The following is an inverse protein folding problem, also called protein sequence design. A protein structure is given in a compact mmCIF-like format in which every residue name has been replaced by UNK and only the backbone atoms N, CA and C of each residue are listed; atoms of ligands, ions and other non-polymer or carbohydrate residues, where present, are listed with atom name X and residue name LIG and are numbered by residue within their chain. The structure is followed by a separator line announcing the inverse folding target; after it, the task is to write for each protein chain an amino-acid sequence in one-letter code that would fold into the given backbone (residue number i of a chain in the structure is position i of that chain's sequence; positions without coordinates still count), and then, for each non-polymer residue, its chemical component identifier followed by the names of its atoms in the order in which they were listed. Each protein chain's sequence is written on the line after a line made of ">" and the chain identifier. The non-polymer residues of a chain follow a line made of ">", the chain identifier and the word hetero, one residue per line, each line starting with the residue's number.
data_IF_505133516648
#
_entry.id   IF_505133516648
#
_cell.length_a   1.000
_cell.length_b   1.000
_cell.length_c   1.000
_cell.angle_alpha   90.00
_cell.angle_beta   90.00
_cell.angle_gamma   90.00
#
_symmetry.space_group_name_H-M   'P 1'
#
loop_
_entity.id
_entity.type
_entity.pdbx_description
1 polymer ?
#
# COMPACT_ATOMS: atom_id res chain seq x y z
N UNK A 1 -15.64 12.93 -6.88
CA UNK A 1 -15.15 12.19 -8.01
C UNK A 1 -15.77 11.05 -7.13
N UNK A 2 -16.49 9.53 -7.75
CA UNK A 2 -16.33 8.38 -7.84
C UNK A 2 -14.57 7.55 -7.60
N UNK A 3 -14.38 7.24 -6.59
CA UNK A 3 -13.47 6.10 -6.41
C UNK A 3 -13.49 4.74 -6.03
N UNK A 4 -13.00 3.84 -7.21
CA UNK A 4 -12.44 2.77 -6.50
C UNK A 4 -11.47 2.50 -5.56
N UNK A 5 -12.00 2.29 -4.35
CA UNK A 5 -11.31 1.74 -3.51
C UNK A 5 -10.98 0.56 -3.11
N UNK A 6 -9.38 -0.41 -2.90
CA UNK A 6 -9.54 -1.82 -3.03
C UNK A 6 -8.58 -1.46 -1.43
N UNK A 7 -9.48 -2.52 -0.54
CA UNK A 7 -9.72 -2.73 1.04
C UNK A 7 -9.62 -4.04 1.25
N UNK A 8 -7.85 -4.30 1.53
CA UNK A 8 -7.11 -5.53 1.58
C UNK A 8 -6.93 -5.91 3.31
N UNK A 9 -8.16 -5.23 3.69
CA UNK A 9 -8.38 -5.19 4.99
C UNK A 9 -6.24 -4.64 5.82
N UNK A 10 -6.39 -3.45 5.47
CA UNK A 10 -5.37 -2.97 5.95
C UNK A 10 -5.50 -1.64 7.16
N UNK A 11 -4.53 -1.69 7.94
CA UNK A 11 -4.62 -0.81 9.45
C UNK A 11 -5.43 0.86 8.92
N UNK A 12 -4.48 1.28 7.66
CA UNK A 12 -5.25 2.50 7.38
C UNK A 12 -6.74 2.75 6.34
N UNK A 13 -7.33 1.82 6.16
CA UNK A 13 -8.24 2.05 5.67
C UNK A 13 -9.42 2.79 5.99
N UNK A 14 -9.73 2.94 7.50
CA UNK A 14 -11.15 3.68 8.09
C UNK A 14 -10.88 5.29 7.85
N UNK A 15 -9.21 5.61 7.85
CA UNK A 15 -8.79 6.67 8.08
C UNK A 15 -8.98 7.52 6.64
N UNK A 16 -8.42 6.59 5.64
CA UNK A 16 -8.45 6.95 4.08
C UNK A 16 -9.98 7.09 3.53
N UNK A 17 -10.50 5.95 3.78
CA UNK A 17 -11.86 6.50 3.39
C UNK A 17 -12.77 7.47 4.14
N UNK A 18 -12.41 7.61 5.11
CA UNK A 18 -13.08 8.67 5.64
C UNK A 18 -12.73 10.23 5.19
N UNK A 19 -11.48 10.17 5.54
CA UNK A 19 -10.71 11.25 4.42
C UNK A 19 -11.53 11.79 3.46
N UNK A 20 -11.53 10.53 2.27
CA UNK A 20 -12.18 10.60 0.67
C UNK A 20 -13.59 11.17 0.73
N UNK A 21 -14.18 10.61 2.14
CA UNK A 21 -16.06 11.03 2.27
C UNK A 21 -15.81 12.78 2.83
N UNK A 22 -15.10 12.99 3.96
CA UNK A 22 -14.90 14.56 3.97
C UNK A 22 -15.08 15.59 3.37
N UNK A 23 -14.23 14.85 1.97
CA UNK A 23 -13.44 16.08 0.78
C UNK A 23 -14.85 15.86 -0.03
N UNK A 24 -15.70 15.07 -0.02
CA UNK A 24 -16.99 14.87 -0.78
C UNK A 24 -16.70 14.03 -1.62
N UNK A 25 -16.09 12.89 -1.71
CA UNK A 25 -15.66 12.37 -2.88
C UNK A 25 -16.88 10.44 -2.20
N UNK A 26 -17.00 9.75 -3.31
CA UNK A 26 -17.97 8.90 -3.13
C UNK A 26 -16.60 7.45 -3.77
N UNK A 27 -17.24 6.58 -2.54
CA UNK A 27 -16.07 5.05 -2.56
C UNK A 27 -16.70 3.91 -3.02
N UNK A 28 -16.37 3.51 -4.04
CA UNK A 28 -16.34 2.00 -4.87
C UNK A 28 -15.77 0.86 -4.07
N UNK A 29 -15.95 0.46 -2.75
CA UNK A 29 -15.24 -0.28 -1.84
C UNK A 29 -15.44 -1.73 -2.67
N UNK A 30 -14.05 -2.11 -3.29
CA UNK A 30 -13.55 -3.75 -3.56
C UNK A 30 -12.77 -4.25 -2.45
N UNK A 31 -13.33 -5.72 -1.96
CA UNK A 31 -12.38 -6.04 -1.01
C UNK A 31 -12.80 -7.53 -2.26
N UNK A 32 -11.24 -8.09 -1.65
CA UNK A 32 -10.82 -9.60 -2.89
C UNK A 32 -9.54 -9.95 -1.89
N UNK A 33 -9.59 -11.34 -1.83
CA UNK A 33 -8.68 -12.19 -0.72
C UNK A 33 -8.19 -12.94 -2.27
N UNK A 34 -6.54 -12.57 -2.18
CA UNK A 34 -5.96 -13.18 -3.36
C UNK A 34 -5.97 -14.45 -3.06
N UNK A 35 -5.43 -15.25 -4.18
CA UNK A 35 -5.07 -16.95 -4.29
C UNK A 35 -3.79 -17.19 -4.76
N UNK A 36 -2.95 -15.99 -5.52
CA UNK A 36 -1.68 -16.17 -5.67
C UNK A 36 -1.01 -14.34 -5.75
N UNK A 37 0.19 -14.55 -5.28
CA UNK A 37 0.95 -13.39 -5.49
C UNK A 37 1.42 -13.08 -6.57
N UNK A 38 1.14 -12.00 -6.99
CA UNK A 38 1.57 -11.18 -8.47
C UNK A 38 0.37 -11.16 -9.23
N UNK A 39 -0.34 -12.11 -9.94
CA UNK A 39 -1.15 -12.01 -10.77
C UNK A 39 -2.27 -13.32 -10.34
N UNK A 40 -3.73 -12.85 -10.04
CA UNK A 40 -5.15 -13.27 -10.25
C UNK A 40 -5.97 -12.91 -10.63
N UNK A 41 -6.41 -13.48 -11.62
CA UNK A 41 -7.38 -13.67 -13.18
C UNK A 41 -8.74 -13.23 -12.33
N UNK A 42 -9.08 -13.92 -11.22
CA UNK A 42 -10.20 -13.81 -10.82
C UNK A 42 -10.45 -12.54 -9.93
N UNK A 43 -9.67 -11.61 -9.37
CA UNK A 43 -9.36 -10.21 -9.13
C UNK A 43 -9.63 -9.00 -10.28
N UNK A 44 -8.58 -10.01 -11.38
CA UNK A 44 -8.65 -9.03 -12.09
C UNK A 44 -10.28 -8.44 -13.06
N UNK A 45 -10.73 -9.86 -13.17
CA UNK A 45 -12.25 -9.43 -13.68
C UNK A 45 -13.07 -9.01 -12.75
N UNK A 46 -12.81 -9.33 -10.84
CA UNK A 46 -13.50 -8.59 -10.20
C UNK A 46 -13.95 -6.74 -10.74
N UNK A 47 -12.47 -6.67 -10.74
CA UNK A 47 -11.85 -4.82 -10.46
C UNK A 47 -12.58 -4.83 -12.15
N UNK A 48 -12.61 -5.17 -13.41
CA UNK A 48 -12.62 -4.79 -14.86
C UNK A 48 -14.38 -4.74 -14.62
N UNK A 49 -15.02 -5.46 -13.59
CA UNK A 49 -16.71 -5.76 -13.93
C UNK A 49 -16.81 -4.15 -13.05
N UNK A 50 -16.61 -3.43 -12.56
CA UNK A 50 -16.51 -2.14 -11.79
C UNK A 50 -15.72 -0.84 -12.63
N UNK A 51 -14.90 -1.26 -13.29
CA UNK A 51 -14.49 -0.23 -13.89
C UNK A 51 -15.12 0.15 -15.64
N UNK A 52 -15.76 -0.93 -15.86
CA UNK A 52 -16.02 -0.69 -17.51
C UNK A 52 -17.48 -0.21 -17.31
N UNK A 53 -17.86 0.28 -16.06
CA UNK A 53 -19.06 0.80 -15.99
C UNK A 53 -19.12 2.18 -16.54
N UNK A 54 -20.16 2.82 -17.58
CA UNK A 54 -20.17 4.22 -17.89
C UNK A 54 -21.39 4.80 -16.69
N UNK A 55 -21.26 6.22 -16.71
CA UNK A 55 -22.43 7.19 -16.88
C UNK A 55 -23.00 7.18 -18.27
N UNK A 56 -24.11 7.85 -18.12
CA UNK A 56 -25.60 7.89 -19.39
C UNK A 56 -24.76 8.63 -20.32
N UNK A 57 -23.81 9.71 -19.93
CA UNK A 57 -23.13 10.45 -21.38
C UNK A 57 -21.73 10.01 -21.81
N UNK A 58 -21.54 8.60 -21.53
CA UNK A 58 -20.62 7.35 -21.73
C UNK A 58 -19.28 7.46 -21.11
N UNK A 59 -19.20 8.70 -20.04
CA UNK A 59 -17.96 8.64 -19.48
C UNK A 59 -17.50 7.54 -18.42
N UNK A 60 -16.40 7.23 -17.58
CA UNK A 60 -16.48 6.48 -16.88
C UNK A 60 -16.99 6.34 -15.46
N UNK A 61 -17.49 5.79 -14.84
CA UNK A 61 -18.48 5.43 -13.48
C UNK A 61 -17.53 6.12 -12.47
N UNK A 62 -16.21 5.38 -12.97
CA UNK A 62 -14.78 5.41 -11.57
C UNK A 62 -13.62 6.38 -12.45
N UNK A 63 -13.50 7.81 -11.50
CA UNK A 63 -12.88 8.79 -11.89
C UNK A 63 -11.58 8.18 -11.65
N UNK A 64 -10.90 7.44 -11.14
CA UNK A 64 -9.61 6.94 -10.19
C UNK A 64 -9.43 5.58 -9.69
N UNK A 65 -8.32 4.66 -9.78
CA UNK A 65 -8.76 3.42 -8.65
C UNK A 65 -7.72 4.28 -7.64
N UNK A 66 -7.90 3.51 -6.28
CA UNK A 66 -7.05 3.76 -5.17
C UNK A 66 -7.18 2.31 -4.48
N UNK A 67 -5.32 2.33 -3.93
CA UNK A 67 -5.34 1.33 -2.71
C UNK A 67 -3.93 1.86 -2.40
N UNK A 68 -3.85 1.47 -0.69
CA UNK A 68 -2.23 1.40 -0.13
C UNK A 68 -1.95 0.45 -0.50
N UNK A 69 -0.86 0.42 -0.90
CA UNK A 69 1.09 -0.22 -1.40
C UNK A 69 0.53 -0.48 -2.91
N UNK A 70 0.74 -0.62 -3.61
CA UNK A 70 1.09 -0.66 -4.91
C UNK A 70 0.97 -2.91 -5.57
N UNK A 71 -0.50 -2.69 -6.11
CA UNK A 71 -0.68 -3.95 -6.57
C UNK A 71 -0.87 -4.01 -8.04
N UNK A 72 0.06 -4.76 -8.64
CA UNK A 72 0.01 -5.00 -10.18
C UNK A 72 -0.85 -5.35 -10.95
N UNK A 73 -1.86 -6.16 -10.55
CA UNK A 73 -3.28 -6.48 -10.94
C UNK A 73 -4.05 -5.37 -11.16
N UNK A 74 -4.49 -4.12 -9.86
CA UNK A 74 -4.95 -2.95 -10.02
C UNK A 74 -4.52 -2.18 -11.57
N UNK A 75 -3.17 -2.38 -11.43
CA UNK A 75 -2.36 -1.74 -12.33
C UNK A 75 -2.70 -2.01 -13.94
N UNK A 76 -2.96 -3.42 -13.81
CA UNK A 76 -3.25 -3.97 -15.26
C UNK A 76 -4.49 -3.35 -15.35
N UNK A 77 -5.79 -3.75 -14.36
CA UNK A 77 -7.20 -3.42 -14.69
C UNK A 77 -7.10 -2.08 -15.04
N UNK A 78 -6.75 -0.91 -15.10
CA UNK A 78 -6.64 0.13 -14.75
C UNK A 78 -6.29 0.51 -16.34
N UNK A 79 -4.92 0.56 -16.54
CA UNK A 79 -3.92 0.28 -18.04
C UNK A 79 -5.25 0.42 -19.39
N UNK A 80 -5.64 -1.23 -19.19
CA UNK A 80 -6.78 -1.80 -20.02
C UNK A 80 -7.83 -1.00 -20.55
N UNK A 81 -8.16 -0.18 -19.15
CA UNK A 81 -9.51 0.46 -19.85
C UNK A 81 -9.14 2.18 -19.44
N UNK A 82 -7.96 2.78 -19.67
CA UNK A 82 -7.66 3.70 -18.94
C UNK A 82 -8.14 4.78 -18.15
N UNK A 83 -8.23 4.11 -16.83
CA UNK A 83 -8.41 4.83 -15.96
C UNK A 83 -7.34 4.67 -15.03
N UNK A 84 -6.78 6.19 -14.43
CA UNK A 84 -5.77 6.82 -13.34
C UNK A 84 -5.95 6.01 -12.25
N UNK A 85 -4.91 5.30 -11.64
CA UNK A 85 -4.18 4.40 -10.35
C UNK A 85 -3.39 5.38 -9.92
N UNK A 86 -4.34 5.84 -8.32
CA UNK A 86 -3.47 5.79 -7.65
C UNK A 86 -2.87 4.63 -6.25
N UNK A 87 -1.65 5.15 -5.82
CA UNK A 87 -1.11 3.62 -4.69
C UNK A 87 -0.10 5.10 -3.65
N UNK A 88 -0.76 5.03 -2.39
CA UNK A 88 0.20 5.23 -1.64
C UNK A 88 1.20 4.19 -0.92
N UNK A 89 2.10 3.96 -1.19
CA UNK A 89 2.70 2.97 -0.32
C UNK A 89 3.53 3.41 1.03
N UNK A 90 3.05 2.57 1.32
CA UNK A 90 4.16 2.59 3.59
C UNK A 90 4.43 1.57 3.62
N UNK A 91 5.51 0.43 2.59
CA UNK A 91 6.23 -0.46 3.02
C UNK A 91 7.30 -0.19 2.35
N UNK A 92 8.52 -0.33 2.80
CA UNK A 92 9.83 -0.21 2.43
C UNK A 92 10.96 -1.23 2.90
N UNK A 93 11.22 -2.42 2.36
CA UNK A 93 11.35 -2.10 1.02
C UNK A 93 9.68 -2.59 0.61
N UNK A 94 9.15 -2.93 -0.21
CA UNK A 94 7.89 -2.93 -0.91
C UNK A 94 7.96 -3.80 -1.91
N UNK A 95 8.13 -5.16 -2.47
CA UNK A 95 8.47 -6.13 -3.75
C UNK A 95 7.82 -5.77 -4.73
N UNK A 96 6.20 -5.36 -4.79
CA UNK A 96 5.92 -5.33 -6.45
C UNK A 96 6.31 -4.25 -6.84
N UNK A 97 6.76 -3.75 -6.23
CA UNK A 97 7.22 -2.45 -6.89
C UNK A 97 8.26 -2.46 -8.07
N UNK A 98 8.92 -3.80 -7.69
CA UNK A 98 10.12 -3.60 -9.10
C UNK A 98 8.99 -4.63 -10.13
N UNK A 99 7.76 -4.94 -10.34
CA UNK A 99 6.92 -5.28 -11.31
C UNK A 99 7.08 -4.42 -11.80
N UNK A 100 7.48 -5.38 -13.43
CA UNK A 100 6.48 -4.39 -14.74
C UNK A 100 5.89 -3.37 -15.19
N UNK A 101 4.34 -3.67 -14.25
CA UNK A 101 3.54 -3.04 -14.48
C UNK A 101 3.85 -1.34 -13.70
N UNK A 102 4.94 -1.22 -12.85
CA UNK A 102 5.26 -0.10 -12.74
C UNK A 102 5.29 0.97 -13.37
N UNK A 103 5.60 0.69 -14.95
CA UNK A 103 5.84 1.66 -15.86
C UNK A 103 4.28 1.99 -16.58
N UNK A 104 3.38 1.20 -16.29
CA UNK A 104 1.94 1.53 -17.03
C UNK A 104 1.71 3.19 -16.79
N UNK A 105 1.61 3.77 -17.65
CA UNK A 105 1.65 4.98 -17.84
C UNK A 105 -0.22 5.74 -17.15
N UNK A 106 -1.40 4.81 -17.10
CA UNK A 106 -2.36 5.15 -16.08
C UNK A 106 -1.46 5.15 -14.30
N UNK A 107 -0.72 4.84 -13.67
CA UNK A 107 0.09 5.13 -12.69
C UNK A 107 0.58 6.20 -11.82
N UNK A 108 -0.36 6.28 -11.07
CA UNK A 108 0.56 7.34 -9.58
C UNK A 108 1.13 7.05 -8.28
N UNK A 109 2.12 6.40 -8.48
CA UNK A 109 2.72 5.92 -6.98
C UNK A 109 3.77 6.74 -6.22
N UNK A 110 2.51 6.74 -4.93
CA UNK A 110 3.49 7.98 -3.56
C UNK A 110 3.97 6.88 -2.74
N UNK A 111 5.35 7.59 -2.70
CA UNK A 111 6.28 6.81 -1.75
C UNK A 111 6.82 7.63 -0.73
N UNK A 112 7.51 7.60 0.29
CA UNK A 112 7.95 8.37 1.74
C UNK A 112 9.56 8.09 1.65
N UNK A 113 9.70 7.01 0.95
CA UNK A 113 10.90 6.35 0.66
C UNK A 113 12.00 7.25 -0.75
N UNK A 114 12.83 8.31 -0.04
CA UNK A 114 13.29 8.78 -1.27
C UNK A 114 14.82 7.78 -2.15
N UNK A 115 15.34 7.05 -1.53
CA UNK A 115 16.15 6.36 -1.88
C UNK A 115 15.41 5.34 -2.94
N UNK A 116 14.21 4.54 -2.26
CA UNK A 116 13.33 4.13 -3.43
C UNK A 116 12.80 4.75 -4.41
N UNK A 117 12.49 5.68 -3.86
CA UNK A 117 11.92 6.62 -5.67
C UNK A 117 13.04 7.12 -6.31
N UNK A 118 14.26 7.48 -6.01
CA UNK A 118 15.96 7.39 -6.78
C UNK A 118 16.26 6.01 -7.53
N UNK A 119 16.42 5.22 -6.48
CA UNK A 119 16.17 3.89 -7.59
C UNK A 119 15.45 3.44 -8.75
N UNK A 120 13.97 3.49 -8.08
CA UNK A 120 13.25 3.46 -8.97
C UNK A 120 13.37 4.33 -10.72
N UNK A 121 13.29 5.18 -9.96
CA UNK A 121 13.39 6.52 -11.18
C UNK A 121 14.87 6.20 -12.25
N UNK A 122 15.75 5.76 -11.60
CA UNK A 122 16.98 5.57 -12.57
C UNK A 122 16.91 4.25 -13.11
N UNK A 123 15.89 3.35 -12.96
CA UNK A 123 15.71 2.08 -13.51
C UNK A 123 13.78 2.91 -14.82
N UNK A 124 13.74 3.68 -14.90
CA UNK A 124 13.07 4.75 -15.80
C UNK A 124 11.45 5.09 -15.47
N UNK A 125 10.99 4.48 -14.15
CA UNK A 125 9.95 4.65 -13.52
C UNK A 125 9.78 6.37 -14.08
N UNK A 126 8.64 6.97 -13.92
CA UNK A 126 7.95 8.04 -14.73
C UNK A 126 7.16 9.08 -13.52
N UNK A 127 6.29 7.84 -13.04
CA UNK A 127 5.08 7.84 -12.29
C UNK A 127 5.24 7.69 -10.78
N UNK A 128 6.16 8.58 -10.31
CA UNK A 128 6.41 8.56 -8.77
C UNK A 128 6.24 10.01 -8.28
N UNK A 129 5.81 9.49 -7.32
CA UNK A 129 5.83 11.00 -6.50
C UNK A 129 6.32 10.53 -4.65
N UNK A 130 7.06 11.79 -4.73
CA UNK A 130 7.34 11.73 -3.24
C UNK A 130 6.16 12.21 -2.35
N UNK A 131 5.89 11.65 -1.11
CA UNK A 131 4.71 11.71 -0.22
C UNK A 131 5.29 11.01 1.21
N UNK A 132 5.46 12.21 2.29
CA UNK A 132 5.64 11.45 3.43
C UNK A 132 4.20 10.22 3.81
N UNK A 133 4.56 9.83 5.01
CA UNK A 133 4.00 9.03 5.67
C UNK A 133 2.81 10.06 6.72
N UNK A 134 0.86 9.77 6.03
CA UNK A 134 0.11 10.51 6.94
C UNK A 134 -0.78 9.59 7.85
N UNK A 135 -1.15 10.40 8.99
CA UNK A 135 -2.13 9.68 10.24
C UNK A 135 -3.53 10.92 9.74
N UNK A 136 -4.09 10.05 10.52
CA UNK A 136 -5.79 10.66 10.41
C UNK A 136 -5.91 11.67 11.71
N UNK A 137 -5.47 12.77 11.33
CA UNK A 137 -5.58 14.02 12.19
C UNK A 137 -6.38 13.90 13.40
N UNK A 138 -7.69 13.90 12.48
CA UNK A 138 -9.43 13.90 13.11
C UNK A 138 -9.44 12.73 14.08
N UNK A 139 -9.02 11.45 13.89
CA UNK A 139 -9.01 10.40 14.63
C UNK A 139 -8.26 10.76 15.81
N UNK A 140 -6.46 11.44 15.74
CA UNK A 140 -6.00 11.58 17.04
C UNK A 140 -6.06 12.34 17.60
N UNK A 141 -7.40 13.41 17.42
CA UNK A 141 -7.49 14.72 17.80
C UNK A 141 -8.68 14.45 19.18
N UNK A 142 -9.41 13.50 18.45
CA UNK A 142 -10.55 12.65 19.25
C UNK A 142 -9.67 11.84 20.41
N UNK A 143 -9.06 11.29 20.05
CA UNK A 143 -8.68 9.95 20.99
C UNK A 143 -7.52 11.16 22.39
N UNK A 144 -6.74 12.21 21.50
CA UNK A 144 -6.38 13.30 22.74
C UNK A 144 -7.60 13.86 23.28
N UNK A 145 -8.68 14.16 23.53
CA UNK A 145 -9.42 15.35 24.06
C UNK A 145 -9.17 15.24 25.37
N UNK A 146 -9.21 13.75 25.39
CA UNK A 146 -9.77 13.83 27.39
C UNK A 146 -8.09 13.32 27.97
N UNK A 147 -6.80 13.59 26.96
CA UNK A 147 -6.01 13.45 27.35
C UNK A 147 -5.49 14.78 28.08
N UNK A 148 -5.81 16.04 27.52
CA UNK A 148 -5.25 17.38 27.68
C UNK A 148 -4.81 17.95 29.01
N UNK A 149 -5.45 17.38 29.71
CA UNK A 149 -5.40 18.06 31.46
C UNK A 149 -4.92 16.73 32.56
N UNK A 150 -4.20 15.69 31.54
CA UNK A 150 -3.50 14.54 32.12
C UNK A 150 -2.28 14.80 32.90
N UNK A 151 -1.00 14.50 33.57
CA UNK A 151 -0.39 14.67 33.54
C UNK A 151 0.54 13.28 32.96
N UNK A 152 2.05 13.09 32.71
CA UNK A 152 2.59 12.39 32.20
C UNK A 152 3.19 11.73 32.80
N UNK A 153 2.58 10.23 32.34
CA UNK A 153 3.41 9.09 33.66
C UNK A 153 4.89 8.51 33.50
N UNK A 154 5.24 8.84 32.12
CA UNK A 154 6.80 8.77 31.69
C UNK A 154 7.05 9.35 31.07
N UNK A 155 8.94 9.57 31.12
CA UNK A 155 9.63 10.67 30.43
C UNK A 155 9.69 10.44 29.30
N UNK A 156 9.80 9.09 29.18
CA UNK A 156 9.99 8.48 27.01
C UNK A 156 8.80 7.26 27.90
N UNK A 157 8.24 7.24 26.57
CA UNK A 157 7.50 6.30 25.78
C UNK A 157 7.58 5.54 24.89
N UNK A 158 7.53 3.97 25.05
CA UNK A 158 7.85 3.14 23.52
C UNK A 158 6.66 2.96 22.77
N UNK A 159 6.01 3.52 21.71
CA UNK A 159 4.60 2.72 21.03
C UNK A 159 5.16 2.29 19.79
N UNK A 160 4.85 0.91 19.62
CA UNK A 160 5.42 -0.13 18.75
C UNK A 160 4.69 -1.37 19.38
N UNK A 161 5.11 -2.74 18.74
CA UNK A 161 5.60 -4.21 19.09
C UNK A 161 6.69 -4.25 18.67
N UNK A 162 7.76 -5.07 19.50
CA UNK A 162 8.87 -5.57 19.34
C UNK A 162 8.15 -6.79 18.46
N UNK A 163 8.86 -7.05 17.29
CA UNK A 163 8.36 -8.05 16.96
C UNK A 163 8.63 -9.64 17.44
N UNK A 164 7.64 -10.09 17.98
CA UNK A 164 7.60 -10.99 18.52
C UNK A 164 6.65 -12.18 17.03
N UNK A 165 7.81 -12.77 16.46
CA UNK A 165 7.48 -13.73 15.18
C UNK A 165 7.20 -14.45 15.28
N UNK A 166 5.34 -14.46 15.24
CA UNK A 166 4.88 -15.36 14.48
C UNK A 166 4.85 -16.14 13.45
N UNK A 167 5.44 -15.42 12.63
CA UNK A 167 6.71 -16.42 11.16
C UNK A 167 8.03 -15.78 11.28
N UNK A 168 8.42 -16.96 11.58
CA UNK A 168 10.22 -16.85 11.43
C UNK A 168 10.30 -17.46 9.88
N UNK A 169 10.40 -16.72 9.43
CA UNK A 169 10.35 -16.70 8.27
C UNK A 169 11.50 -17.69 7.73
N UNK A 170 12.91 -17.14 8.13
CA UNK A 170 14.49 -17.75 8.40
C UNK A 170 14.20 -19.27 8.66
N UNK A 171 13.30 -19.61 9.81
CA UNK A 171 13.48 -20.47 10.56
C UNK A 171 12.73 -21.68 9.69
N UNK A 172 11.77 -21.28 9.26
CA UNK A 172 10.99 -22.29 7.69
C UNK A 172 11.52 -22.45 6.93
N UNK A 173 13.19 -21.47 6.35
CA UNK A 173 13.94 -21.85 5.31
C UNK A 173 14.80 -22.91 5.43
N UNK A 174 14.33 -24.01 5.12
CA UNK A 174 15.25 -25.38 5.36
C UNK A 174 16.03 -26.04 4.34
N UNK A 175 15.69 -25.48 3.09
CA UNK A 175 16.78 -25.84 1.94
C UNK A 175 17.65 -24.94 1.18
N UNK A 176 17.72 -24.08 2.14
CA UNK A 176 19.08 -22.88 1.92
C UNK A 176 20.45 -23.32 0.92
N UNK A 177 21.13 -22.91 0.38
CA UNK A 177 22.45 -23.66 -0.52
C UNK A 177 23.12 -22.88 0.76
N UNK A 178 24.48 -23.59 1.08
CA UNK A 178 24.97 -23.18 1.98
C UNK A 178 25.87 -22.00 2.36
N UNK A 179 26.39 -21.22 1.10
CA UNK A 179 26.71 -20.33 1.20
C UNK A 179 25.44 -19.33 1.19
N UNK A 180 24.41 -19.26 0.71
CA UNK A 180 23.11 -18.35 1.34
C UNK A 180 23.08 -18.69 2.78
N UNK A 181 22.93 -19.91 3.20
CA UNK A 181 22.37 -19.77 5.13
C UNK A 181 23.59 -19.06 5.90
N UNK A 182 24.89 -19.25 5.28
CA UNK A 182 25.94 -18.76 5.81
C UNK A 182 25.95 -17.01 5.84
N UNK A 183 25.89 -16.51 4.92
CA UNK A 183 25.38 -15.16 4.63
C UNK A 183 24.53 -14.48 5.37
N UNK A 184 23.38 -15.39 5.40
CA UNK A 184 21.81 -14.71 6.46
C UNK A 184 22.55 -15.00 7.84
N UNK A 185 23.09 -16.07 8.31
CA UNK A 185 23.53 -16.32 9.60
C UNK A 185 24.37 -15.10 10.20
N UNK A 186 25.37 -14.83 9.20
CA UNK A 186 26.55 -13.53 9.03
C UNK A 186 25.34 -12.37 9.58
N UNK A 187 24.58 -12.09 8.29
CA UNK A 187 24.15 -10.82 9.03
C UNK A 187 23.10 -10.60 10.61
N UNK A 188 22.70 -11.71 10.57
CA UNK A 188 21.61 -11.89 11.89
C UNK A 188 22.57 -11.42 13.16
N UNK A 189 23.20 -12.18 13.18
CA UNK A 189 24.60 -12.22 13.97
C UNK A 189 25.29 -10.76 14.14
N UNK A 190 25.54 -10.21 12.80
CA UNK A 190 25.95 -8.34 12.92
C UNK A 190 24.51 -7.93 13.78
N UNK A 191 23.39 -8.27 13.56
CA UNK A 191 22.23 -7.03 14.40
C UNK A 191 22.00 -7.93 15.63
N UNK A 192 22.42 -8.35 16.16
CA UNK A 192 22.10 -9.34 17.49
C UNK A 192 22.82 -8.36 18.82
N UNK A 193 24.17 -7.29 18.32
CA UNK A 193 24.78 -6.82 19.06
C UNK A 193 24.59 -5.50 19.22
#
# INVERSE_FOLDING_TARGET
>A
MNILYYDWNEFTREDAQNAFVSMGHTLTIVQYEWKHIGYDEGFLRALLRKLLKKKPNGSPMIDFAFSFNFFPVISIACEMVNIPYLCLVFDSPYLPLNSIQINNSVNHVFVFDQELIARLRRQGVKTLHHSPLAVSGERLKKISKDLKDKPYYYDISFVGTLYDDEFKLYDSLHDLQPHVKRRVDEVIRAQER
#
